data_IF_013549814823
#
_entry.id   IF_013549814823
#
_cell.length_a   1.000
_cell.length_b   1.000
_cell.length_c   1.000
_cell.angle_alpha   90.00
_cell.angle_beta   90.00
_cell.angle_gamma   90.00
#
_symmetry.space_group_name_H-M   'P 1'
#
loop_
_entity.id
_entity.type
_entity.pdbx_description
1 polymer ?
#
# COMPACT_ATOMS: atom_id res chain seq x y z
N UNK A 1 7.70 -13.22 -8.97
CA UNK A 1 7.44 -13.13 -7.50
C UNK A 1 9.08 -12.38 -7.59
N UNK A 2 8.97 -11.31 -6.36
CA UNK A 2 10.21 -10.78 -5.82
C UNK A 2 10.51 -10.75 -4.48
N UNK A 3 12.14 -10.79 -3.61
CA UNK A 3 12.20 -10.66 -2.56
C UNK A 3 11.67 -9.48 -1.74
N UNK A 4 10.73 -10.07 -0.50
CA UNK A 4 10.16 -9.32 0.25
C UNK A 4 10.91 -8.34 1.07
N UNK A 5 10.85 -6.97 1.65
CA UNK A 5 11.23 -6.89 2.47
C UNK A 5 10.41 -6.96 3.66
N UNK A 6 10.87 -6.44 5.23
CA UNK A 6 9.60 -6.06 6.38
C UNK A 6 9.54 -7.53 6.84
N UNK A 7 10.56 -8.72 7.28
CA UNK A 7 10.42 -9.66 8.06
C UNK A 7 11.20 -10.20 8.53
N UNK A 8 11.47 -11.09 9.61
CA UNK A 8 12.38 -12.22 10.10
C UNK A 8 11.81 -13.25 10.09
N UNK A 9 13.37 -14.27 10.17
CA UNK A 9 13.12 -15.59 9.83
C UNK A 9 12.17 -15.94 11.16
N UNK A 10 11.65 -17.05 11.81
CA UNK A 10 11.20 -17.86 11.92
C UNK A 10 11.79 -19.42 12.53
N UNK A 11 11.63 -19.93 13.26
CA UNK A 11 11.87 -21.54 13.25
C UNK A 11 10.78 -22.47 11.98
N UNK A 12 11.30 -23.72 11.75
CA UNK A 12 11.13 -24.53 11.01
C UNK A 12 10.33 -23.68 9.90
N UNK A 13 11.54 -22.84 9.39
CA UNK A 13 11.36 -22.34 7.82
C UNK A 13 10.24 -21.24 7.81
N UNK A 14 9.53 -20.91 9.01
CA UNK A 14 8.16 -19.88 9.41
C UNK A 14 8.86 -18.48 9.33
N UNK A 15 7.90 -17.63 8.34
CA UNK A 15 8.89 -15.93 8.39
C UNK A 15 7.40 -15.14 9.30
N UNK A 16 8.14 -14.55 9.96
CA UNK A 16 7.22 -13.43 10.50
C UNK A 16 7.12 -12.22 9.78
N UNK A 17 5.72 -11.89 8.77
CA UNK A 17 5.86 -10.77 8.23
C UNK A 17 5.70 -9.18 9.09
N UNK A 18 6.28 -8.60 8.76
CA UNK A 18 6.59 -7.05 9.74
C UNK A 18 5.94 -5.71 9.20
N UNK A 19 5.31 -6.08 7.69
CA UNK A 19 4.71 -5.12 6.51
C UNK A 19 3.46 -4.04 6.84
N UNK A 20 2.27 -4.99 8.02
CA UNK A 20 1.76 -4.44 8.49
C UNK A 20 1.17 -4.93 9.84
N UNK A 21 -0.03 -3.91 10.49
CA UNK A 21 -0.48 -4.32 11.73
C UNK A 21 -1.23 -5.91 12.13
N UNK A 22 -0.62 -6.30 11.20
CA UNK A 22 -1.38 -8.05 11.00
C UNK A 22 -0.02 -8.98 11.72
N UNK A 23 0.90 -8.54 12.02
CA UNK A 23 2.46 -9.60 11.95
C UNK A 23 2.16 -10.89 11.80
N UNK A 24 1.73 -10.74 10.35
CA UNK A 24 1.41 -12.10 9.49
C UNK A 24 2.67 -13.33 10.16
N UNK A 25 2.57 -14.62 11.12
CA UNK A 25 3.13 -15.74 10.91
C UNK A 25 2.89 -16.69 9.89
N UNK A 26 4.15 -16.99 8.89
CA UNK A 26 3.47 -17.25 7.48
C UNK A 26 4.60 -18.89 7.38
N UNK A 27 4.14 -19.82 7.46
CA UNK A 27 4.55 -21.09 7.64
C UNK A 27 5.30 -21.06 5.81
N UNK A 28 6.61 -22.32 5.72
CA UNK A 28 6.91 -22.66 4.58
C UNK A 28 5.83 -22.67 2.99
N UNK A 29 5.93 -22.43 2.12
CA UNK A 29 4.77 -22.76 0.60
C UNK A 29 3.28 -21.56 1.52
N UNK A 30 3.61 -20.69 2.69
CA UNK A 30 1.72 -20.50 3.30
C UNK A 30 1.94 -19.09 2.68
N UNK A 31 1.14 -18.22 2.66
CA UNK A 31 0.78 -16.86 2.29
C UNK A 31 0.10 -16.05 3.53
N UNK A 32 0.64 -14.68 3.50
CA UNK A 32 0.13 -13.82 4.76
C UNK A 32 -1.23 -13.55 4.43
N UNK A 33 -2.30 -12.74 5.22
CA UNK A 33 -3.84 -12.27 5.12
C UNK A 33 -3.93 -11.42 3.80
N UNK A 34 -3.17 -10.59 3.45
CA UNK A 34 -3.23 -10.16 1.75
C UNK A 34 -3.10 -10.75 0.68
N UNK A 35 -3.14 -12.16 1.27
CA UNK A 35 -2.85 -12.99 -0.37
C UNK A 35 -1.90 -12.92 -1.23
N UNK A 36 -0.89 -11.30 -1.66
CA UNK A 36 0.36 -11.48 -1.91
C UNK A 36 2.04 -11.61 -1.09
N UNK A 37 1.88 -11.73 -0.08
CA UNK A 37 3.36 -11.91 0.56
C UNK A 37 2.72 -13.68 0.78
N UNK A 38 4.24 -14.27 0.25
CA UNK A 38 4.03 -15.59 -0.10
C UNK A 38 5.77 -15.80 1.08
N UNK A 39 5.66 -17.15 1.39
CA UNK A 39 6.95 -17.70 2.14
C UNK A 39 7.52 -19.03 1.35
N UNK A 40 8.01 -18.63 0.54
CA UNK A 40 9.07 -19.63 0.33
C UNK A 40 10.22 -20.68 0.53
N UNK A 41 10.71 -21.34 0.85
CA UNK A 41 12.16 -21.73 1.52
C UNK A 41 12.40 -21.14 2.57
N UNK A 42 11.43 -20.78 3.26
CA UNK A 42 12.08 -19.52 4.42
C UNK A 42 12.31 -18.60 4.30
N UNK A 43 11.99 -17.92 3.37
CA UNK A 43 12.45 -16.33 2.81
C UNK A 43 11.23 -15.82 2.18
N UNK A 44 10.75 -14.51 2.86
CA UNK A 44 9.30 -14.16 2.13
C UNK A 44 9.67 -13.26 0.99
N UNK A 45 8.42 -13.79 -0.22
CA UNK A 45 8.11 -13.05 -1.13
C UNK A 45 7.08 -11.76 -1.36
N UNK A 46 7.03 -11.01 -2.20
CA UNK A 46 5.98 -10.45 -3.20
C UNK A 46 5.80 -10.63 -4.30
N UNK A 47 4.40 -11.24 -4.55
CA UNK A 47 3.95 -10.97 -5.80
C UNK A 47 3.59 -10.21 -6.82
N UNK A 48 3.65 -8.89 -5.84
CA UNK A 48 3.01 -7.38 -6.64
C UNK A 48 4.27 -6.36 -6.68
N UNK A 49 5.06 -6.59 -7.10
CA UNK A 49 6.53 -5.64 -7.10
C UNK A 49 6.29 -5.03 -8.59
N UNK A 50 6.06 -5.92 -9.34
CA UNK A 50 6.21 -5.20 -10.98
C UNK A 50 5.04 -5.64 -11.26
N UNK A 51 3.73 -5.39 -10.96
CA UNK A 51 2.12 -5.56 -11.13
C UNK A 51 1.21 -4.85 -10.86
N UNK A 52 0.79 -3.77 -11.88
CA UNK A 52 -0.33 -3.25 -11.24
C UNK A 52 -1.68 -3.48 -11.87
N UNK A 53 -2.29 -3.74 -11.30
CA UNK A 53 -3.87 -4.20 -11.93
C UNK A 53 -4.75 -2.99 -12.36
N UNK A 54 -4.52 -1.47 -11.62
CA UNK A 54 -5.27 -0.39 -11.99
C UNK A 54 -4.23 0.89 -11.96
N UNK A 55 -4.10 1.52 -13.22
CA UNK A 55 -3.72 2.44 -13.07
C UNK A 55 -4.38 3.98 -13.58
N UNK A 56 -4.79 5.21 -13.73
CA UNK A 56 -5.54 6.38 -14.11
C UNK A 56 -4.63 7.57 -14.14
N UNK A 57 -5.28 8.66 -14.56
CA UNK A 57 -4.44 10.01 -14.43
C UNK A 57 -5.79 10.53 -13.91
N UNK A 58 -5.76 10.89 -12.43
CA UNK A 58 -7.06 11.70 -12.03
C UNK A 58 -6.90 12.98 -11.50
N UNK A 59 -7.66 14.02 -11.40
CA UNK A 59 -7.56 15.47 -10.58
C UNK A 59 -7.15 14.88 -9.18
N UNK A 60 -5.69 15.81 -8.73
CA UNK A 60 -5.27 15.51 -6.92
C UNK A 60 -6.84 16.08 -6.14
N UNK A 61 -8.15 16.51 -6.00
CA UNK A 61 -8.88 16.29 -5.64
C UNK A 61 -10.21 15.48 -5.62
N UNK A 62 -9.77 14.20 -6.33
CA UNK A 62 -10.24 12.86 -6.09
C UNK A 62 -9.62 12.03 -5.11
N UNK A 63 -8.31 12.27 -4.86
CA UNK A 63 -7.98 11.63 -3.38
C UNK A 63 -7.91 12.35 -2.05
N UNK A 64 -9.24 13.11 -1.91
CA UNK A 64 -9.66 14.44 -1.12
C UNK A 64 -8.58 15.01 -0.70
N UNK A 65 -7.65 15.62 -1.56
CA UNK A 65 -6.52 16.45 -1.17
C UNK A 65 -6.70 17.81 -1.77
N UNK A 66 -7.75 18.43 -1.34
CA UNK A 66 -8.23 19.43 -2.34
C UNK A 66 -7.35 20.35 -1.89
N UNK A 67 -6.84 20.83 -0.89
CA UNK A 67 -5.42 22.00 -0.83
C UNK A 67 -4.24 22.01 -0.90
N UNK A 68 -3.82 20.49 -1.28
CA UNK A 68 -2.61 19.72 -1.56
C UNK A 68 -2.17 19.65 -2.84
N UNK A 69 -1.38 20.77 -3.84
CA UNK A 69 -1.60 20.66 -4.92
C UNK A 69 -2.68 20.99 -6.08
N UNK A 70 -3.24 22.27 -5.73
CA UNK A 70 -5.01 22.11 -6.09
C UNK A 70 -5.34 22.71 -7.58
N UNK A 71 -5.86 21.73 -8.44
CA UNK A 71 -6.09 21.50 -10.07
C UNK A 71 -4.94 21.20 -10.82
N UNK A 72 -3.91 20.57 -9.85
CA UNK A 72 -3.05 19.30 -10.96
C UNK A 72 -3.59 18.16 -10.77
N UNK A 73 -2.96 17.62 -12.16
CA UNK A 73 -3.33 15.92 -11.98
C UNK A 73 -2.62 14.84 -11.09
N UNK A 74 -2.46 13.50 -10.92
CA UNK A 74 -1.77 12.65 -10.27
C UNK A 74 -1.88 11.44 -11.12
N UNK A 75 -0.97 10.75 -11.16
CA UNK A 75 -0.67 8.88 -11.78
C UNK A 75 -1.36 8.47 -10.73
N UNK A 76 -2.26 7.76 -10.94
CA UNK A 76 -2.95 7.29 -9.70
C UNK A 76 -2.72 5.42 -9.72
N UNK A 77 -2.19 4.76 -9.21
CA UNK A 77 -1.90 3.20 -9.40
C UNK A 77 -2.15 2.01 -8.17
N UNK A 78 -2.42 1.13 -8.49
CA UNK A 78 -2.97 -0.05 -7.06
C UNK A 78 -2.30 -1.14 -7.88
N UNK A 79 -2.24 -2.34 -6.84
CA UNK A 79 -2.06 -3.87 -7.41
C UNK A 79 -3.13 -4.59 -6.92
N UNK A 80 -3.15 -5.83 -6.75
CA UNK A 80 -4.07 -6.72 -6.09
C UNK A 80 -3.72 -6.75 -4.72
N UNK A 81 -4.43 -7.07 -3.48
CA UNK A 81 -4.46 -7.51 -2.36
C UNK A 81 -4.29 -5.97 -1.68
N UNK A 82 -5.20 -6.82 -0.28
CA UNK A 82 -5.76 -5.71 0.98
C UNK A 82 -4.51 -6.11 2.23
N UNK A 83 -4.39 -5.28 3.39
CA UNK A 83 -4.19 -5.57 4.40
C UNK A 83 -5.78 -6.13 5.14
N UNK A 84 -7.09 -5.67 4.75
CA UNK A 84 -7.76 -5.69 5.30
C UNK A 84 -9.20 -6.35 4.62
N UNK A 85 -10.13 -6.53 5.34
CA UNK A 85 -11.29 -7.50 3.99
C UNK A 85 -12.69 -6.70 4.32
N UNK A 86 -12.41 -5.79 4.55
CA UNK A 86 -14.16 -4.84 4.61
C UNK A 86 -15.01 -5.40 3.59
N UNK A 87 -16.50 -5.82 4.25
CA UNK A 87 -17.37 -6.20 3.70
C UNK A 87 -17.85 -5.28 2.79
N UNK A 88 -17.34 -4.02 2.68
CA UNK A 88 -18.25 -2.57 2.36
C UNK A 88 -17.18 -2.31 1.04
N UNK A 89 -16.11 -3.41 0.59
CA UNK A 89 -15.00 -2.82 -0.55
C UNK A 89 -15.46 -2.42 -1.14
N UNK A 90 -15.52 -1.31 -2.11
CA UNK A 90 -15.09 -1.21 -3.79
C UNK A 90 -14.53 -1.61 -4.43
N UNK A 91 -13.42 -1.42 -4.04
CA UNK A 91 -12.52 -1.96 -4.53
C UNK A 91 -12.02 -4.06 -4.80
N UNK A 92 -13.29 -4.46 -4.17
CA UNK A 92 -12.97 -5.68 -3.65
C UNK A 92 -12.71 -6.77 -5.02
N UNK A 93 -12.75 -6.59 -5.92
CA UNK A 93 -12.30 -7.16 -7.23
C UNK A 93 -10.84 -7.00 -7.56
N UNK A 94 -10.30 -5.72 -7.09
CA UNK A 94 -8.55 -5.88 -6.64
C UNK A 94 -8.13 -6.43 -5.34
N UNK A 95 -8.88 -6.20 -4.23
CA UNK A 95 -8.38 -6.40 -2.59
C UNK A 95 -8.45 -8.13 -2.28
N UNK A 96 -9.61 -8.54 -2.91
CA UNK A 96 -10.09 -9.78 -2.29
C UNK A 96 -9.30 -10.98 -2.64
N UNK A 97 -9.27 -11.09 -4.47
CA UNK A 97 -9.18 -12.58 -5.00
C UNK A 97 -7.99 -13.19 -4.18
N UNK A 98 -7.00 -12.12 -4.30
CA UNK A 98 -5.28 -13.31 -3.24
C UNK A 98 -5.44 -13.38 -2.11
N UNK A 99 -6.46 -13.26 -1.49
CA UNK A 99 -6.78 -13.62 -0.38
C UNK A 99 -7.75 -15.64 -0.52
N UNK A 100 -7.98 -15.29 -1.42
CA UNK A 100 -8.99 -16.68 -1.68
C UNK A 100 -8.18 -17.51 -2.85
N UNK A 101 -7.03 -17.33 -3.17
CA UNK A 101 -6.01 -17.66 -4.04
C UNK A 101 -6.39 -17.79 -5.34
N UNK A 102 -6.88 -16.53 -5.78
CA UNK A 102 -6.93 -15.69 -6.66
C UNK A 102 -5.71 -15.97 -7.42
N UNK A 103 -5.43 -15.80 -8.94
CA UNK A 103 -4.05 -15.53 -9.92
C UNK A 103 -4.13 -13.88 -9.51
N UNK A 104 -2.85 -13.69 -9.43
CA UNK A 104 -2.89 -11.99 -9.46
C UNK A 104 -2.49 -11.20 -10.91
N UNK A 105 -3.52 -10.18 -10.94
CA UNK A 105 -3.52 -9.84 -12.40
C UNK A 105 -2.60 -8.65 -12.26
N UNK A 106 -2.89 -7.94 -14.13
CA UNK A 106 -2.03 -6.36 -14.06
C UNK A 106 -0.74 -6.59 -14.70
N UNK A 107 -0.63 -5.01 -15.55
CA UNK A 107 0.45 -4.92 -16.16
C UNK A 107 1.73 -5.01 -15.58
N UNK A 108 2.76 -5.33 -16.35
CA UNK A 108 4.29 -5.30 -15.66
C UNK A 108 4.66 -3.83 -15.78
N UNK A 109 4.71 -3.35 -14.58
CA UNK A 109 6.01 -1.53 -14.86
C UNK A 109 6.63 -1.78 -14.22
N UNK A 110 7.55 -0.78 -14.69
CA UNK A 110 8.81 -0.53 -13.07
C UNK A 110 8.67 0.95 -12.77
N UNK A 111 9.21 1.27 -11.64
CA UNK A 111 8.92 2.37 -10.63
C UNK A 111 9.41 3.68 -11.74
N UNK A 112 10.41 3.38 -13.00
CA UNK A 112 11.05 4.54 -14.25
C UNK A 112 9.68 4.89 -14.73
N UNK A 113 9.30 3.22 -15.26
CA UNK A 113 8.06 3.86 -16.39
C UNK A 113 6.98 4.51 -16.01
N UNK A 114 6.44 4.04 -14.63
CA UNK A 114 5.81 4.80 -13.74
C UNK A 114 5.48 6.46 -13.51
N UNK A 115 6.55 6.78 -13.55
CA UNK A 115 7.57 8.10 -13.26
C UNK A 115 7.21 8.98 -14.90
N UNK A 116 7.66 8.10 -15.79
CA UNK A 116 7.80 8.59 -16.87
C UNK A 116 6.51 8.83 -17.58
N UNK A 117 5.56 8.05 -16.95
CA UNK A 117 4.06 8.30 -17.93
C UNK A 117 3.52 9.11 -16.57
N UNK A 118 3.74 9.18 -15.40
CA UNK A 118 3.39 10.69 -14.75
C UNK A 118 4.30 12.10 -15.42
N UNK A 119 4.91 11.76 -15.48
CA UNK A 119 5.67 12.73 -16.83
C UNK A 119 4.57 13.62 -17.95
N UNK A 120 4.61 12.31 -18.33
CA UNK A 120 3.99 12.58 -19.69
C UNK A 120 2.57 12.61 -19.64
N UNK A 121 1.73 12.32 -19.04
CA UNK A 121 0.81 13.02 -18.40
C UNK A 121 0.59 14.28 -18.08
N UNK A 122 1.67 14.80 -17.31
CA UNK A 122 1.72 16.32 -16.97
C UNK A 122 1.00 16.23 -15.68
N UNK A 123 1.02 15.42 -14.89
CA UNK A 123 0.63 15.15 -13.34
C UNK A 123 2.03 15.40 -12.49
N UNK A 124 1.51 16.05 -11.67
CA UNK A 124 2.60 17.44 -10.56
C UNK A 124 2.35 15.59 -9.37
N UNK A 125 2.01 15.10 -9.32
CA UNK A 125 2.17 13.67 -8.42
C UNK A 125 1.83 12.46 -8.88
N UNK A 126 2.10 11.64 -8.01
CA UNK A 126 1.84 10.00 -8.05
C UNK A 126 1.35 9.78 -6.96
N UNK A 127 0.28 8.73 -7.19
CA UNK A 127 -0.73 8.25 -6.08
C UNK A 127 -0.87 7.22 -5.94
N UNK A 128 -0.61 6.09 -4.80
CA UNK A 128 -0.52 5.01 -4.71
C UNK A 128 -1.64 4.77 -3.86
N UNK A 129 -2.88 4.02 -4.30
CA UNK A 129 -4.39 3.33 -3.88
C UNK A 129 -5.21 2.59 -4.62
N UNK A 130 -5.97 2.62 -4.38
CA UNK A 130 -7.33 1.64 -5.06
C UNK A 130 -7.60 0.18 -3.85
N UNK A 131 -6.56 -0.43 -3.98
CA UNK A 131 -6.73 -1.85 -3.06
C UNK A 131 -6.16 -0.89 -1.85
N UNK A 132 -4.75 -1.31 -1.06
CA UNK A 132 -4.05 -1.20 0.10
C UNK A 132 -2.11 -0.97 -0.85
N UNK A 133 -1.86 0.35 -0.77
CA UNK A 133 -0.52 0.64 -0.74
C UNK A 133 0.58 0.15 -0.01
N UNK A 134 0.32 -0.47 1.39
CA UNK A 134 0.87 -1.15 1.66
C UNK A 134 1.47 -2.63 1.57
N UNK A 135 0.87 -3.11 0.63
CA UNK A 135 0.88 -4.34 -0.10
C UNK A 135 1.86 -4.44 -0.97
N UNK A 136 2.02 -3.35 -1.56
CA UNK A 136 2.87 -3.20 -2.66
C UNK A 136 3.89 -2.07 -2.07
N UNK A 137 4.37 -2.03 -0.63
CA UNK A 137 5.63 -1.42 -0.67
C UNK A 137 6.59 -0.94 -0.82
N UNK A 138 7.22 -2.09 -1.59
CA UNK A 138 8.34 -2.67 -2.61
C UNK A 138 8.56 -1.30 -3.85
N UNK A 139 7.32 -1.99 -4.73
CA UNK A 139 7.29 -0.87 -5.74
C UNK A 139 6.71 0.69 -5.65
N UNK A 140 6.09 1.09 -4.44
CA UNK A 140 5.23 2.42 -4.14
C UNK A 140 6.71 3.22 -3.65
N UNK A 141 7.78 2.39 -2.50
CA UNK A 141 9.08 3.28 -2.11
C UNK A 141 9.65 3.08 -3.18
N UNK A 142 9.81 2.45 -4.21
CA UNK A 142 10.75 2.83 -5.54
C UNK A 142 10.52 3.58 -6.66
N UNK A 143 9.05 3.40 -6.59
CA UNK A 143 8.33 4.33 -7.27
C UNK A 143 8.57 5.86 -6.38
N UNK A 144 8.42 6.57 -5.56
CA UNK A 144 8.35 7.38 -4.99
C UNK A 144 9.48 7.67 -4.73
N UNK A 145 10.88 7.47 -4.49
CA UNK A 145 12.18 7.47 -4.87
C UNK A 145 12.50 8.44 -5.96
N UNK A 146 12.30 7.69 -6.83
CA UNK A 146 12.42 7.87 -8.57
C UNK A 146 11.35 9.39 -8.56
N UNK A 147 10.63 9.40 -8.44
CA UNK A 147 9.21 10.47 -8.40
C UNK A 147 9.64 11.48 -7.77
N UNK A 148 10.75 11.73 -6.51
CA UNK A 148 11.32 13.35 -6.34
C UNK A 148 12.28 13.72 -6.70
N UNK A 149 13.16 12.28 -7.61
CA UNK A 149 14.03 12.87 -8.47
C UNK A 149 13.89 13.52 -9.47
N UNK A 150 12.17 13.03 -10.23
CA UNK A 150 11.92 13.87 -11.61
C UNK A 150 11.00 15.36 -10.73
N UNK A 151 10.97 15.26 -9.63
CA UNK A 151 10.40 16.61 -8.70
C UNK A 151 8.45 16.30 -9.24
N UNK A 152 8.12 15.27 -8.68
CA UNK A 152 7.01 14.75 -8.49
C UNK A 152 7.10 14.80 -6.96
N UNK A 153 5.34 15.07 -6.47
CA UNK A 153 5.20 14.92 -5.25
C UNK A 153 4.43 13.47 -4.83
N UNK A 154 4.48 12.46 -3.74
CA UNK A 154 4.28 11.28 -3.40
C UNK A 154 2.63 11.66 -2.34
N UNK A 155 1.46 10.87 -3.06
CA UNK A 155 0.28 10.90 -2.52
C UNK A 155 0.27 9.42 -2.19
N UNK A 156 -0.21 9.11 -0.57
CA UNK A 156 -0.69 7.75 -0.25
C UNK A 156 -2.14 7.79 -0.23
N UNK A 157 -2.91 6.76 -0.27
CA UNK A 157 -4.68 6.61 -0.29
C UNK A 157 -4.28 5.20 0.65
N UNK A 158 -4.54 5.26 1.70
CA UNK A 158 -4.77 3.94 2.62
C UNK A 158 -5.58 3.80 3.33
N UNK A 159 -5.70 2.49 3.78
CA UNK A 159 -6.48 2.55 4.99
C UNK A 159 -5.52 2.69 6.50
N UNK A 160 -4.41 3.08 6.35
CA UNK A 160 -3.78 3.35 7.33
C UNK A 160 -3.07 2.31 8.43
N UNK A 161 -3.04 0.59 7.98
CA UNK A 161 -3.08 -0.07 8.90
C UNK A 161 -1.47 -1.03 8.88
N UNK A 162 -0.30 -0.11 8.13
CA UNK A 162 0.45 0.10 7.82
C UNK A 162 1.49 -0.66 8.88
N UNK A 163 2.42 -1.13 9.64
CA UNK A 163 3.45 -1.24 10.60
C UNK A 163 4.23 0.08 11.06
N UNK A 164 4.76 -0.03 12.53
CA UNK A 164 5.53 1.87 12.66
C UNK A 164 7.05 1.03 11.33
N UNK A 165 7.08 -0.08 11.04
CA UNK A 165 8.62 -0.16 10.51
C UNK A 165 8.27 0.50 9.07
N UNK A 166 7.07 -0.15 8.65
CA UNK A 166 6.67 0.40 7.10
C UNK A 166 6.53 1.66 7.28
N UNK A 167 6.24 2.54 7.96
CA UNK A 167 5.85 3.73 7.91
C UNK A 167 6.56 4.66 8.30
N UNK A 168 7.82 3.60 9.06
CA UNK A 168 9.45 5.09 9.10
C UNK A 168 10.19 4.80 7.96
N UNK A 169 10.00 3.74 6.91
CA UNK A 169 10.30 3.34 5.49
C UNK A 169 10.05 4.37 4.66
N UNK A 170 8.70 4.68 5.14
CA UNK A 170 8.14 5.83 3.99
C UNK A 170 8.22 7.41 4.24
N UNK A 171 8.92 8.01 5.70
CA UNK A 171 8.65 9.09 6.08
C UNK A 171 9.08 10.14 5.52
N UNK A 172 10.51 9.74 4.20
CA UNK A 172 11.00 11.02 3.37
C UNK A 172 10.66 10.80 2.49
N UNK A 173 9.88 9.80 2.30
CA UNK A 173 8.69 9.41 0.86
C UNK A 173 7.44 10.20 0.16
N UNK A 174 6.77 10.20 1.38
CA UNK A 174 5.48 10.69 1.04
C UNK A 174 5.37 12.24 1.62
N UNK A 175 4.28 12.71 0.45
CA UNK A 175 4.05 14.44 1.13
C UNK A 175 3.28 14.55 1.25
N UNK A 176 2.27 13.79 0.88
CA UNK A 176 0.94 13.66 1.69
C UNK A 176 0.01 12.10 1.84
N UNK A 177 -0.69 12.47 2.44
CA UNK A 177 -1.70 10.90 2.84
C UNK A 177 -3.24 11.05 2.67
N UNK A 178 -4.24 10.04 2.21
CA UNK A 178 -5.39 10.29 2.67
C UNK A 178 -5.51 8.74 3.41
N UNK A 179 -6.06 9.33 4.97
CA UNK A 179 -6.05 7.74 5.60
C UNK A 179 -7.43 7.58 5.52
N UNK A 180 -8.16 6.79 5.26
CA UNK A 180 -9.72 5.96 5.37
C UNK A 180 -9.35 5.55 6.96
N UNK A 181 -10.22 6.56 8.42
CA UNK A 181 -10.55 6.22 9.54
C UNK A 181 -12.39 5.67 9.24
N UNK A 182 -12.26 4.84 9.06
CA UNK A 182 -13.30 3.55 8.83
C UNK A 182 -14.34 3.55 9.62
N UNK A 183 -14.13 4.02 10.43
CA UNK A 183 -14.96 4.12 12.15
C UNK A 183 -14.27 4.06 13.47
N UNK A 184 -15.25 4.42 14.58
CA UNK A 184 -15.04 5.14 15.61
C UNK A 184 -14.62 3.64 16.81
N UNK A 185 -14.90 2.95 16.34
CA UNK A 185 -15.04 1.70 17.39
C UNK A 185 -14.20 0.77 17.40
N UNK A 186 -13.80 -0.26 17.82
CA UNK A 186 -12.70 -1.51 17.21
C UNK A 186 -13.55 -2.71 17.10
N UNK A 187 -14.39 -2.92 17.72
CA UNK A 187 -15.84 -3.58 17.72
C UNK A 187 -16.03 -3.54 15.59
N UNK A 188 -16.60 -2.18 14.96
CA UNK A 188 -16.93 -2.10 13.61
C UNK A 188 -15.68 -2.72 12.82
N UNK A 189 -14.55 -2.41 13.36
CA UNK A 189 -12.87 -2.31 12.73
C UNK A 189 -12.54 -4.49 12.70
N UNK A 190 -13.01 -5.03 13.63
CA UNK A 190 -12.88 -6.20 14.31
C UNK A 190 -13.90 -6.97 13.04
N UNK A 191 -15.03 -6.74 13.42
CA UNK A 191 -16.57 -6.86 12.62
C UNK A 191 -16.72 -6.96 11.26
N UNK A 192 -16.30 -5.63 10.66
CA UNK A 192 -16.72 -5.25 9.74
C UNK A 192 -15.15 -5.17 8.74
N UNK A 193 -14.43 -4.34 9.38
CA UNK A 193 -13.31 -4.48 8.71
C UNK A 193 -11.93 -5.75 8.37
N UNK A 194 -12.11 -6.36 9.40
CA UNK A 194 -11.14 -7.13 9.91
C UNK A 194 -9.70 -7.13 10.25
N UNK A 195 -10.10 -5.85 10.89
CA UNK A 195 -8.69 -5.13 11.32
C UNK A 195 -9.00 -4.56 12.77
N UNK A 196 -8.09 -3.63 13.31
CA UNK A 196 -7.79 -2.95 14.92
C UNK A 196 -7.90 -1.29 14.33
N UNK A 197 -8.60 -0.83 15.36
CA UNK A 197 -8.59 0.39 15.30
C UNK A 197 -7.70 1.45 15.40
N UNK A 198 -7.30 1.17 17.03
CA UNK A 198 -5.79 1.46 17.12
C UNK A 198 -4.55 1.36 16.52
N UNK A 199 -4.22 0.77 15.44
CA UNK A 199 -3.15 1.06 14.77
C UNK A 199 -3.41 2.22 13.35
N UNK A 200 -4.28 2.06 12.90
CA UNK A 200 -4.66 3.18 12.66
C UNK A 200 -4.54 4.74 13.29
N UNK A 201 -5.21 4.57 14.18
CA UNK A 201 -5.31 6.06 15.27
C UNK A 201 -3.87 6.36 15.33
N UNK A 202 -2.97 5.39 15.74
CA UNK A 202 -1.30 5.65 15.78
C UNK A 202 -0.76 6.23 15.03
N UNK A 203 -0.95 5.49 13.65
CA UNK A 203 -0.17 6.16 12.23
C UNK A 203 -0.72 7.22 11.87
N UNK A 204 -1.74 7.76 12.15
CA UNK A 204 -2.66 8.41 11.75
C UNK A 204 -1.94 9.77 12.79
N UNK A 205 -1.34 9.69 14.12
CA UNK A 205 -0.50 10.95 15.13
C UNK A 205 0.70 10.52 14.13
N UNK A 206 1.53 9.59 14.15
CA UNK A 206 2.77 9.73 13.61
C UNK A 206 2.94 10.27 11.99
N UNK A 207 1.49 10.51 11.63
CA UNK A 207 2.06 10.77 9.71
C UNK A 207 2.06 12.44 10.37
N UNK A 208 1.07 12.90 10.70
CA UNK A 208 1.10 14.17 11.48
C UNK A 208 2.51 14.76 11.99
N UNK A 209 3.23 14.05 12.67
CA UNK A 209 4.25 14.52 13.36
C UNK A 209 5.43 14.61 12.27
N UNK A 210 5.25 13.09 11.53
CA UNK A 210 6.37 13.45 9.85
C UNK A 210 6.10 14.55 8.99
N UNK A 211 5.21 15.18 9.66
CA UNK A 211 5.30 16.50 8.60
C UNK A 211 4.23 16.11 7.04
N UNK A 212 3.72 14.95 7.16
CA UNK A 212 2.79 14.80 5.50
C UNK A 212 1.73 15.83 6.12
N UNK A 213 1.08 16.00 5.02
CA UNK A 213 -0.44 16.74 4.89
C UNK A 213 -1.61 15.34 5.03
N UNK A 214 -2.04 15.67 5.60
CA UNK A 214 -3.10 14.67 5.91
C UNK A 214 -4.59 15.25 6.04
#
# INVERSE_FOLDING_TARGET
MHPAELWSPLEKGAVQCRLCCHFCRIDDGGRGQCGVRVNQGGALYTLVRSRVAALNVDPVEKKPLYHFLPGTRTLSFGTMGCTMACTFCQNHELSQPPRHGGQIQGQTVTPETLVEAARDAGCASISYTYSEPTVFFELMRDTAQAARGAGLANIMVSNGFMSPECLERLSSLIDAANIDLKGFTDDFYRGVCHARLEPVRRNLKRMREMGWWL
#
